data_IF_702708734400
#
_entry.id   IF_702708734400
#
_cell.length_a   1.000
_cell.length_b   1.000
_cell.length_c   1.000
_cell.angle_alpha   90.00
_cell.angle_beta   90.00
_cell.angle_gamma   90.00
#
_symmetry.space_group_name_H-M   'P 1'
#
loop_
_entity.id
_entity.type
_entity.pdbx_description
1 polymer ?
#
# COMPACT_ATOMS: atom_id res chain seq x y z
N UNK A 1 10.73 26.45 -4.09
CA UNK A 1 10.56 24.79 -4.41
C UNK A 1 9.44 25.01 -5.44
N UNK A 2 10.08 24.17 -6.60
CA UNK A 2 8.94 24.46 -8.05
C UNK A 2 7.60 23.06 -7.78
N UNK A 3 6.46 23.58 -7.23
CA UNK A 3 5.85 22.11 -7.28
C UNK A 3 5.81 21.60 -8.25
N UNK A 4 6.31 20.26 -7.76
CA UNK A 4 5.84 19.72 -8.91
C UNK A 4 4.82 18.47 -9.05
N UNK A 5 3.99 19.08 -10.32
CA UNK A 5 2.47 18.86 -10.38
C UNK A 5 2.53 16.57 -10.69
N UNK A 6 2.33 16.30 -9.77
CA UNK A 6 2.62 14.83 -10.21
C UNK A 6 1.14 14.25 -10.73
N UNK A 7 1.07 13.72 -12.02
CA UNK A 7 0.22 13.37 -12.76
C UNK A 7 0.17 12.00 -13.64
N UNK A 8 1.12 11.05 -12.72
CA UNK A 8 1.00 9.57 -12.58
C UNK A 8 0.21 8.89 -11.95
N UNK A 9 -0.62 7.97 -12.42
CA UNK A 9 -1.34 6.87 -12.53
C UNK A 9 -0.87 5.50 -12.70
N UNK A 10 -1.46 4.41 -11.15
CA UNK A 10 -1.43 2.86 -11.37
C UNK A 10 -2.66 2.48 -12.16
N UNK A 11 -2.29 1.67 -12.73
CA UNK A 11 -3.45 0.60 -13.73
C UNK A 11 -3.61 -1.00 -13.18
N UNK A 12 -4.65 -1.21 -13.52
CA UNK A 12 -4.85 -2.75 -13.49
C UNK A 12 -5.24 -2.89 -15.05
N UNK A 13 -4.76 -3.76 -15.78
CA UNK A 13 -5.38 -4.47 -16.99
C UNK A 13 -5.23 -5.99 -16.72
N UNK A 14 -6.57 -6.55 -16.86
CA UNK A 14 -6.58 -8.02 -17.34
C UNK A 14 -6.89 -8.80 -18.08
N UNK A 15 -5.95 -9.12 -18.30
CA UNK A 15 -5.51 -10.15 -19.71
C UNK A 15 -6.83 -11.02 -20.06
N UNK A 16 -7.63 -11.23 -19.36
CA UNK A 16 -8.57 -12.34 -19.60
C UNK A 16 -9.56 -11.09 -20.47
N UNK A 17 -10.26 -10.28 -19.73
CA UNK A 17 -11.16 -9.33 -20.51
C UNK A 17 -10.74 -8.06 -20.94
N UNK A 18 -9.38 -8.16 -21.55
CA UNK A 18 -8.68 -6.99 -22.33
C UNK A 18 -9.41 -5.31 -21.43
N UNK A 19 -9.91 -5.02 -20.70
CA UNK A 19 -9.94 -4.25 -19.65
C UNK A 19 -9.04 -3.51 -19.36
N UNK A 20 -8.65 -2.22 -19.27
CA UNK A 20 -7.97 -1.42 -18.81
C UNK A 20 -8.25 -0.66 -17.58
N UNK A 21 -8.00 -0.81 -16.23
CA UNK A 21 -8.88 -0.08 -15.16
C UNK A 21 -7.70 1.05 -14.95
N UNK A 22 -7.86 2.18 -14.60
CA UNK A 22 -6.89 3.03 -14.06
C UNK A 22 -7.19 3.62 -13.12
N UNK A 23 -6.39 3.39 -11.29
CA UNK A 23 -6.43 3.50 -10.26
C UNK A 23 -6.45 4.81 -9.76
N UNK A 24 -7.73 5.16 -8.97
CA UNK A 24 -8.02 6.31 -8.05
C UNK A 24 -6.64 6.40 -7.19
N UNK A 25 -6.14 7.80 -7.57
CA UNK A 25 -5.48 8.04 -6.11
C UNK A 25 -5.93 8.36 -4.66
N UNK A 26 -5.38 6.91 -4.03
CA UNK A 26 -5.80 7.08 -2.67
C UNK A 26 -5.49 7.96 -2.05
N UNK A 27 -4.15 8.31 -1.82
CA UNK A 27 -3.49 9.31 -1.16
C UNK A 27 -2.97 10.88 -2.35
N UNK A 28 -3.88 12.05 -2.75
CA UNK A 28 -3.51 12.89 -3.38
C UNK A 28 -1.87 13.37 -3.70
N UNK A 29 -1.33 12.80 -5.05
CA UNK A 29 0.46 13.29 -4.94
C UNK A 29 1.06 12.50 -3.96
N UNK A 30 0.76 11.60 -3.06
CA UNK A 30 1.81 10.86 -2.11
C UNK A 30 1.78 9.48 -2.57
N UNK A 31 0.76 8.46 -1.98
CA UNK A 31 0.10 7.41 -2.75
C UNK A 31 -0.48 6.76 -3.79
N UNK A 32 0.46 5.48 -4.57
CA UNK A 32 -0.34 5.48 -6.15
C UNK A 32 -0.38 3.65 -5.52
N UNK A 33 -2.01 3.10 -5.48
CA UNK A 33 -1.89 1.87 -5.84
C UNK A 33 -3.46 1.49 -5.22
N UNK A 34 -3.33 0.17 -4.26
CA UNK A 34 -5.03 -0.05 -3.95
C UNK A 34 -5.05 0.93 -2.69
N UNK A 35 -6.06 1.69 -2.29
CA UNK A 35 -6.51 1.99 -0.98
C UNK A 35 -7.08 0.69 -0.01
N UNK A 36 -6.08 0.32 1.23
CA UNK A 36 -6.30 -0.70 1.84
C UNK A 36 -7.99 -0.45 2.71
N UNK A 37 -8.71 -1.23 2.08
CA UNK A 37 -10.16 -1.07 2.72
C UNK A 37 -10.37 -1.99 3.97
N UNK A 38 -9.80 -3.41 4.34
CA UNK A 38 -9.94 -4.47 4.68
C UNK A 38 -9.18 -3.96 6.43
N UNK A 39 -8.47 -3.15 6.56
CA UNK A 39 -8.19 -2.40 7.90
C UNK A 39 -8.07 -1.23 8.11
N UNK A 40 -8.03 -0.61 7.09
CA UNK A 40 -7.50 1.05 7.05
C UNK A 40 -5.95 1.16 7.13
N UNK A 41 -5.08 0.48 6.65
CA UNK A 41 -3.95 0.26 6.76
C UNK A 41 -2.97 0.95 5.48
N UNK A 42 -1.75 1.07 5.18
CA UNK A 42 -1.22 1.70 4.54
C UNK A 42 -1.81 1.36 2.89
N UNK A 43 -1.73 2.38 1.73
CA UNK A 43 -1.68 1.92 0.51
C UNK A 43 -1.01 0.80 0.15
N UNK A 44 -1.70 0.12 -0.64
CA UNK A 44 -1.09 -1.15 -1.05
C UNK A 44 -0.83 -1.31 -2.42
N UNK A 45 0.50 -1.68 -3.04
CA UNK A 45 0.94 -1.46 -4.02
C UNK A 45 2.12 -2.92 -4.18
N UNK A 46 1.95 -4.24 -5.09
CA UNK A 46 2.72 -5.26 -5.12
C UNK A 46 3.82 -4.87 -5.55
N UNK A 47 5.36 -5.16 -4.87
CA UNK A 47 6.59 -5.11 -5.26
C UNK A 47 6.66 -6.58 -6.17
N UNK A 48 5.87 -7.63 -6.04
CA UNK A 48 6.02 -8.67 -6.19
C UNK A 48 4.66 -9.45 -6.39
N UNK A 49 4.60 -9.98 -7.61
CA UNK A 49 3.52 -11.25 -7.74
C UNK A 49 4.44 -12.88 -7.47
N UNK A 50 3.63 -13.47 -6.74
CA UNK A 50 3.90 -15.02 -6.99
C UNK A 50 3.19 -15.49 -8.11
N UNK A 51 3.66 -16.79 -8.92
CA UNK A 51 2.45 -17.69 -9.49
C UNK A 51 1.45 -18.55 -8.82
N UNK A 52 1.64 -18.17 -7.31
CA UNK A 52 -0.04 -18.64 -6.62
C UNK A 52 -0.94 -17.34 -6.30
N UNK A 53 -0.85 -16.44 -7.18
CA UNK A 53 -1.63 -14.95 -7.00
C UNK A 53 -1.17 -14.62 -5.97
N UNK A 54 -0.45 -14.88 -5.00
CA UNK A 54 0.35 -13.99 -3.90
C UNK A 54 0.68 -12.70 -4.41
N UNK A 55 0.66 -11.53 -4.35
CA UNK A 55 1.14 -9.91 -3.89
C UNK A 55 1.43 -10.05 -2.44
N UNK A 56 2.89 -9.56 -2.82
CA UNK A 56 3.69 -9.36 -2.00
C UNK A 56 4.23 -7.86 -2.10
N UNK A 57 4.39 -7.03 -0.48
CA UNK A 57 4.58 -6.05 -0.94
C UNK A 57 5.41 -5.49 1.18
N UNK A 58 5.92 -4.43 1.10
CA UNK A 58 6.62 -4.69 2.66
C UNK A 58 7.20 -2.75 2.36
N UNK A 59 6.99 -2.36 3.66
CA UNK A 59 7.65 -1.05 4.42
C UNK A 59 8.74 -1.39 5.54
N UNK A 60 10.06 -0.45 5.28
CA UNK A 60 11.01 -0.45 6.19
C UNK A 60 9.87 -0.05 7.73
N UNK A 61 10.30 -0.36 8.73
CA UNK A 61 10.12 -0.05 9.91
C UNK A 61 9.78 1.51 10.45
N UNK A 62 10.37 2.63 9.74
CA UNK A 62 10.37 3.93 10.43
C UNK A 62 9.45 4.32 9.12
N UNK A 63 9.27 3.96 7.57
CA UNK A 63 8.46 4.58 6.86
C UNK A 63 6.82 3.95 6.91
N UNK A 64 6.81 2.15 7.80
CA UNK A 64 5.38 2.08 8.07
C UNK A 64 4.78 3.35 9.08
N UNK A 65 5.75 3.45 10.07
CA UNK A 65 5.54 4.09 11.31
C UNK A 65 5.11 5.57 10.58
N UNK A 66 5.88 6.21 9.86
CA UNK A 66 6.09 7.43 9.04
C UNK A 66 4.58 7.99 8.15
N UNK A 67 4.00 6.61 7.93
CA UNK A 67 2.50 6.38 7.26
C UNK A 67 1.33 6.17 8.53
N UNK A 68 1.28 5.61 9.17
CA UNK A 68 0.60 4.92 10.39
C UNK A 68 -0.04 6.46 10.97
N UNK A 69 0.79 7.83 11.28
CA UNK A 69 0.80 8.69 11.62
C UNK A 69 -0.47 9.45 10.97
N UNK A 70 -0.58 9.56 9.43
CA UNK A 70 -1.11 9.80 8.53
C UNK A 70 -2.49 8.85 8.18
N UNK A 71 -2.88 7.81 9.03
CA UNK A 71 -3.82 6.84 8.62
C UNK A 71 -5.00 7.45 9.50
N UNK A 72 -6.10 7.81 8.68
CA UNK A 72 -7.51 8.49 9.42
C UNK A 72 -8.68 7.63 10.29
N UNK A 73 -7.97 5.77 10.32
CA UNK A 73 -8.69 4.99 11.00
C UNK A 73 -8.58 3.78 10.78
N UNK A 74 -7.16 3.58 11.74
CA UNK A 74 -6.30 2.07 11.24
C UNK A 74 -7.13 1.38 12.19
N UNK A 75 -6.97 -0.15 11.69
CA UNK A 75 -7.24 -1.53 12.75
C UNK A 75 -6.86 -1.19 13.97
N UNK A 76 -7.18 -2.23 14.67
CA UNK A 76 -6.59 -2.52 16.15
C UNK A 76 -5.33 -3.30 16.25
N UNK A 77 -5.20 -4.50 15.16
CA UNK A 77 -4.68 -4.97 14.73
C UNK A 77 -2.96 -4.39 14.16
N UNK A 78 -3.20 -3.52 13.67
CA UNK A 78 -2.29 -2.89 12.91
C UNK A 78 -1.97 -1.65 14.05
N UNK A 79 -2.38 -1.46 14.77
CA UNK A 79 -1.94 -0.07 16.25
C UNK A 79 -1.73 -1.12 17.19
N UNK A 80 -2.05 -2.14 17.07
CA UNK A 80 -1.23 -3.27 18.02
C UNK A 80 0.39 -4.12 17.61
N UNK A 81 -0.01 -3.76 16.53
CA UNK A 81 1.68 -3.81 15.37
C UNK A 81 2.73 -2.63 15.67
N UNK A 82 1.94 -1.52 15.36
CA UNK A 82 3.33 -0.18 15.28
C UNK A 82 3.43 0.21 16.71
N UNK A 83 2.99 -0.14 17.62
CA UNK A 83 2.85 -0.28 19.53
C UNK A 83 4.48 -1.34 19.37
N UNK A 84 4.52 -2.50 18.39
CA UNK A 84 6.18 -2.95 18.95
C UNK A 84 6.93 -2.72 17.98
N UNK A 85 7.03 -2.10 17.48
CA UNK A 85 7.71 -1.82 16.02
C UNK A 85 8.78 -0.29 16.71
N UNK A 86 10.18 -0.96 16.73
CA UNK A 86 11.15 0.38 16.23
C UNK A 86 11.62 0.57 14.73
N UNK A 87 11.67 2.24 15.28
CA UNK A 87 12.03 2.04 13.19
C UNK A 87 13.25 1.85 12.61
N UNK A 88 14.31 1.08 13.71
CA UNK A 88 15.20 0.07 13.10
C UNK A 88 15.28 -1.54 13.19
N UNK A 89 13.65 -1.58 13.61
CA UNK A 89 13.71 -3.30 12.96
C UNK A 89 13.29 -3.34 11.67
N UNK A 90 13.34 -4.93 11.46
CA UNK A 90 12.85 -5.43 9.99
C UNK A 90 12.19 -4.82 9.57
N UNK A 91 11.92 -4.58 8.12
CA UNK A 91 10.78 -4.48 7.34
C UNK A 91 9.80 -5.10 7.50
N UNK A 92 8.39 -4.60 7.39
CA UNK A 92 7.07 -5.39 7.48
C UNK A 92 6.44 -5.81 6.36
N UNK A 93 6.10 -7.12 5.84
CA UNK A 93 5.97 -7.59 5.09
C UNK A 93 4.21 -7.83 4.96
N UNK A 94 4.05 -7.08 4.03
CA UNK A 94 2.56 -7.48 3.86
C UNK A 94 2.14 -8.60 2.49
N UNK A 95 1.34 -9.46 2.93
CA UNK A 95 0.88 -10.52 1.81
C UNK A 95 -0.69 -10.52 1.59
N UNK A 96 -1.00 -10.64 0.32
CA UNK A 96 -2.59 -10.56 -0.12
C UNK A 96 -2.67 -11.37 -1.08
N UNK A 97 -3.76 -12.63 -1.02
CA UNK A 97 -3.93 -13.45 -1.78
C UNK A 97 -5.39 -13.15 -2.72
N UNK A 98 -5.35 -12.58 -3.74
CA UNK A 98 -6.72 -12.47 -4.47
C UNK A 98 -7.31 -13.67 -4.43
N UNK A 99 -9.02 -13.53 -4.39
CA UNK A 99 -9.91 -14.07 -4.23
C UNK A 99 -10.76 -14.10 -5.47
#
# INVERSE_FOLDING_TARGET
MQEVKVTNVHALFDKESGVLTLLDQPVKHKYLGFRNDLDGGPVFWPKFVSSGNEMVTWFTADELLAIYEQLPNPSAELKALVKKLSPDDNPVLMIVTLK
#
